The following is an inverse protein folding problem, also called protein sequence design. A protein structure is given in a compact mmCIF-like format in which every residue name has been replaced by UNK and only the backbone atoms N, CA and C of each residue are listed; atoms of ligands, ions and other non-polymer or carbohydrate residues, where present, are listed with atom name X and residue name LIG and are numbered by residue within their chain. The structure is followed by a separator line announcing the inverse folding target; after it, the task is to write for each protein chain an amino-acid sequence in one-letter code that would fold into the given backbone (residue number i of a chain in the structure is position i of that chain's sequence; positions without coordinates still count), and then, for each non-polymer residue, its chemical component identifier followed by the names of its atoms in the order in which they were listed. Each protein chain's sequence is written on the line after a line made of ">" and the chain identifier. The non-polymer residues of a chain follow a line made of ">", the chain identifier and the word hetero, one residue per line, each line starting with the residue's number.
data_IF_649177247709
#
_entry.id   IF_649177247709
#
_cell.length_a   1.000
_cell.length_b   1.000
_cell.length_c   1.000
_cell.angle_alpha   90.00
_cell.angle_beta   90.00
_cell.angle_gamma   90.00
#
_symmetry.space_group_name_H-M   'P 1'
#
loop_
_entity.id
_entity.type
_entity.pdbx_description
1 polymer ?
#
# COMPACT_ATOMS: atom_id res chain seq x y z
N UNK A 1 -10.25 -26.58 -11.08
CA UNK A 1 -10.70 -25.28 -10.58
C UNK A 1 -11.82 -24.91 -9.42
N UNK A 2 -12.42 -25.80 -10.00
CA UNK A 2 -13.69 -26.06 -8.43
C UNK A 2 -13.00 -26.59 -7.40
N UNK A 3 -12.28 -27.34 -6.96
CA UNK A 3 -11.49 -27.55 -6.27
C UNK A 3 -10.78 -26.77 -5.06
N UNK A 4 -10.41 -25.56 -5.90
CA UNK A 4 -9.33 -24.49 -5.55
C UNK A 4 -10.15 -23.19 -5.06
N UNK A 5 -11.34 -23.43 -4.86
CA UNK A 5 -12.41 -22.03 -5.02
C UNK A 5 -11.83 -20.89 -3.86
N UNK A 6 -11.63 -21.71 -2.85
CA UNK A 6 -11.20 -21.21 -1.57
C UNK A 6 -9.89 -20.02 -1.72
N UNK A 7 -8.93 -20.83 -2.58
CA UNK A 7 -7.79 -19.91 -2.45
C UNK A 7 -8.02 -18.78 -3.66
N UNK A 8 -8.91 -18.16 -3.67
CA UNK A 8 -9.50 -16.96 -4.70
C UNK A 8 -10.60 -16.13 -3.69
N UNK A 9 -9.90 -14.73 -2.86
CA UNK A 9 -10.99 -13.93 -2.55
C UNK A 9 -11.49 -13.29 -3.10
N UNK A 10 -12.64 -13.71 -3.25
CA UNK A 10 -14.02 -13.19 -4.16
C UNK A 10 -14.84 -11.93 -3.05
N UNK A 11 -14.64 -12.00 -1.74
CA UNK A 11 -14.81 -10.34 -0.89
C UNK A 11 -13.99 -10.05 -0.07
N UNK A 12 -13.66 -8.51 0.45
CA UNK A 12 -12.97 -8.09 1.09
C UNK A 12 -12.34 -8.98 2.42
N UNK A 13 -12.96 -9.57 3.07
CA UNK A 13 -12.98 -10.58 3.74
C UNK A 13 -12.21 -11.51 4.01
N UNK A 14 -11.95 -11.97 2.74
CA UNK A 14 -11.51 -12.93 2.54
C UNK A 14 -9.91 -12.86 1.85
N UNK A 15 -9.67 -11.71 1.86
CA UNK A 15 -8.51 -11.36 1.24
C UNK A 15 -7.19 -11.80 2.11
N UNK A 16 -6.96 -13.09 2.92
CA UNK A 16 -5.88 -13.62 3.41
C UNK A 16 -4.62 -12.51 3.39
N UNK A 17 -3.88 -12.57 4.37
CA UNK A 17 -2.39 -12.00 4.38
C UNK A 17 -1.34 -12.85 4.23
N UNK A 18 -0.10 -12.35 4.22
CA UNK A 18 1.25 -13.33 3.90
C UNK A 18 1.32 -13.39 5.71
N UNK A 19 1.56 -14.82 5.52
CA UNK A 19 2.41 -14.95 6.71
C UNK A 19 3.56 -15.01 7.13
N UNK A 20 3.19 -14.24 8.54
CA UNK A 20 5.05 -13.43 9.16
C UNK A 20 6.09 -14.30 8.99
N UNK A 21 5.67 -15.94 9.45
CA UNK A 21 6.66 -16.93 9.05
C UNK A 21 7.54 -16.92 7.86
N UNK A 22 6.86 -16.31 6.94
CA UNK A 22 7.81 -16.36 5.38
C UNK A 22 8.13 -14.87 5.18
N UNK A 23 7.32 -14.01 5.60
CA UNK A 23 7.46 -12.63 4.61
C UNK A 23 7.28 -11.96 6.53
N UNK A 24 8.55 -11.91 6.96
CA UNK A 24 8.69 -10.80 8.10
C UNK A 24 7.99 -9.48 7.79
N UNK A 25 7.67 -8.48 9.01
CA UNK A 25 7.24 -7.16 9.09
C UNK A 25 8.07 -6.75 8.44
N UNK A 26 8.06 -5.45 7.80
CA UNK A 26 9.09 -4.70 6.95
C UNK A 26 9.10 -3.47 7.88
N UNK A 27 11.05 -3.08 8.05
CA UNK A 27 11.28 -2.07 8.17
C UNK A 27 11.60 -1.12 7.42
N UNK A 28 11.26 0.17 7.45
CA UNK A 28 11.78 1.58 6.39
C UNK A 28 13.04 1.88 6.88
N UNK A 29 13.88 1.61 6.15
CA UNK A 29 15.40 1.91 6.21
C UNK A 29 15.68 3.45 5.83
N UNK A 30 15.96 4.44 6.79
CA UNK A 30 16.34 5.95 6.46
C UNK A 30 17.23 6.45 7.19
N UNK A 31 17.98 7.40 6.39
CA UNK A 31 18.85 8.39 6.96
C UNK A 31 18.39 9.21 8.04
N UNK A 32 19.77 9.30 8.94
CA UNK A 32 18.88 10.78 9.84
C UNK A 32 18.71 11.69 9.35
N UNK A 33 17.14 12.22 9.36
CA UNK A 33 16.81 13.19 9.43
C UNK A 33 15.95 13.99 10.25
N UNK A 34 15.42 14.88 9.84
CA UNK A 34 14.52 16.00 10.67
C UNK A 34 13.27 15.16 10.94
N UNK A 35 12.02 14.90 11.99
CA UNK A 35 11.07 14.67 11.44
C UNK A 35 10.15 15.80 10.80
N UNK A 36 8.64 15.26 9.92
CA UNK A 36 8.32 16.20 8.97
C UNK A 36 6.82 16.31 9.57
N UNK A 37 6.35 17.92 9.68
CA UNK A 37 4.87 18.03 9.74
C UNK A 37 4.19 19.01 8.72
N UNK A 38 3.37 18.23 7.53
CA UNK A 38 2.76 18.82 6.71
C UNK A 38 1.51 19.18 6.79
N UNK A 39 0.98 20.39 6.36
CA UNK A 39 -0.52 21.10 6.37
C UNK A 39 -0.94 20.45 5.35
N UNK A 40 -2.27 19.51 5.64
CA UNK A 40 -2.88 18.51 4.40
C UNK A 40 -3.71 19.26 3.85
N UNK A 41 -3.91 18.91 2.56
CA UNK A 41 -4.73 19.34 1.48
C UNK A 41 -6.47 19.15 1.90
N UNK A 42 -7.58 20.40 2.14
CA UNK A 42 -8.72 20.38 2.56
C UNK A 42 -9.20 19.67 1.63
N UNK A 43 -10.48 18.52 2.20
CA UNK A 43 -11.26 18.03 1.53
C UNK A 43 -12.44 18.45 1.20
N UNK A 44 -12.91 18.59 0.24
CA UNK A 44 -13.89 19.28 -0.86
C UNK A 44 -15.20 18.65 -0.28
N UNK A 45 -16.37 19.33 0.82
CA UNK A 45 -17.17 19.44 0.86
C UNK A 45 -18.04 18.30 0.47
N UNK A 46 -18.37 18.38 -0.81
CA UNK A 46 -18.83 16.95 -1.73
C UNK A 46 -18.41 15.80 -1.38
N UNK A 47 -17.03 15.75 -0.78
CA UNK A 47 -16.67 14.37 -1.00
C UNK A 47 -16.29 13.73 0.45
N UNK A 48 -17.09 14.95 1.32
CA UNK A 48 -16.18 14.33 3.18
C UNK A 48 -16.96 13.46 3.45
N UNK A 49 -18.09 13.06 3.27
CA UNK A 49 -18.91 11.56 3.65
C UNK A 49 -18.44 10.49 3.14
N UNK A 50 -17.81 10.51 1.81
CA UNK A 50 -17.46 9.26 1.35
C UNK A 50 -16.02 9.21 1.55
N UNK A 51 -14.92 10.17 1.68
CA UNK A 51 -13.66 10.10 2.18
C UNK A 51 -13.82 9.52 3.96
N UNK A 52 -14.95 10.04 4.38
CA UNK A 52 -14.93 9.36 5.88
C UNK A 52 -15.55 8.11 5.88
N UNK A 53 -16.23 7.64 4.72
CA UNK A 53 -16.67 6.17 4.95
C UNK A 53 -15.30 4.88 4.24
N UNK A 54 -14.75 5.72 3.32
CA UNK A 54 -13.00 5.02 3.18
C UNK A 54 -11.95 4.81 4.53
N UNK A 55 -12.41 6.14 4.67
CA UNK A 55 -11.34 5.84 5.93
C UNK A 55 -11.44 4.73 7.17
N UNK A 56 -12.89 5.19 7.56
CA UNK A 56 -13.78 3.83 8.39
C UNK A 56 -13.43 2.09 7.99
N UNK A 57 -13.42 2.29 6.41
CA UNK A 57 -13.18 0.80 5.99
C UNK A 57 -11.56 0.38 5.91
N UNK A 58 -10.69 1.15 5.77
CA UNK A 58 -9.63 1.15 5.88
C UNK A 58 -9.30 0.53 7.53
N UNK A 59 -9.51 1.53 8.77
CA UNK A 59 -9.75 1.36 9.86
C UNK A 59 -10.19 -0.69 10.27
N UNK A 60 -11.09 -0.69 10.05
CA UNK A 60 -12.12 -1.55 10.11
C UNK A 60 -11.19 -2.99 9.91
N UNK A 61 -10.11 -2.72 8.19
CA UNK A 61 -9.53 -3.62 7.62
C UNK A 61 -8.03 -3.81 8.24
N UNK A 62 -7.99 -3.43 9.48
CA UNK A 62 -6.84 -3.11 9.96
C UNK A 62 -5.47 -2.67 8.93
N UNK A 63 -6.38 -1.79 7.94
CA UNK A 63 -4.71 -1.19 6.91
C UNK A 63 -4.17 -0.28 7.97
N UNK A 64 -5.35 0.94 8.41
CA UNK A 64 -5.12 1.98 9.52
C UNK A 64 -5.20 1.61 10.94
N UNK A 65 -4.67 2.34 11.56
CA UNK A 65 -4.46 2.24 12.73
C UNK A 65 -4.07 3.69 13.72
N UNK A 66 -4.58 4.10 14.57
CA UNK A 66 -4.53 5.40 15.49
C UNK A 66 -3.10 5.05 15.59
N UNK A 67 -2.70 7.13 15.82
CA UNK A 67 -0.97 7.20 15.91
C UNK A 67 -1.01 8.88 16.70
N UNK A 68 0.24 8.44 17.93
CA UNK A 68 0.62 9.60 18.86
C UNK A 68 1.57 10.13 18.06
N UNK A 69 2.08 9.92 16.91
CA UNK A 69 3.34 10.07 16.24
C UNK A 69 3.40 11.38 15.99
N UNK A 70 4.38 12.36 15.83
CA UNK A 70 4.64 13.66 15.60
C UNK A 70 4.57 13.66 14.00
N UNK A 71 4.72 12.81 13.44
CA UNK A 71 4.67 13.06 11.97
C UNK A 71 3.39 13.81 11.35
N UNK A 72 3.35 14.33 10.29
CA UNK A 72 2.21 14.58 9.36
C UNK A 72 2.53 14.59 8.22
N UNK A 73 2.37 13.63 7.11
CA UNK A 73 2.27 13.82 5.86
C UNK A 73 1.18 13.91 5.53
N UNK A 74 0.85 14.54 4.23
CA UNK A 74 -0.23 14.95 3.21
C UNK A 74 -1.39 13.92 2.85
N UNK A 75 -1.85 13.85 2.43
CA UNK A 75 -2.80 13.09 1.69
C UNK A 75 -3.80 13.69 0.81
N UNK A 76 -4.33 13.49 -0.31
CA UNK A 76 -5.70 13.67 -1.19
C UNK A 76 -6.56 12.49 -1.48
N UNK A 77 -7.52 13.06 -2.51
CA UNK A 77 -8.48 12.16 -2.49
C UNK A 77 -8.41 12.18 -4.68
N UNK A 78 -8.37 11.29 -5.28
CA UNK A 78 -8.61 11.17 -6.52
C UNK A 78 -9.80 10.19 -7.18
N UNK A 79 -10.33 10.62 -8.13
CA UNK A 79 -11.53 9.72 -8.82
C UNK A 79 -10.34 8.66 -9.17
N UNK A 80 -11.23 7.74 -8.95
CA UNK A 80 -10.99 6.44 -10.09
C UNK A 80 -11.39 6.63 -11.35
N UNK A 81 -10.55 5.69 -12.26
CA UNK A 81 -10.95 5.88 -13.91
C UNK A 81 -12.59 5.41 -14.25
N UNK A 82 -13.25 5.32 -13.70
CA UNK A 82 -14.99 5.00 -13.43
C UNK A 82 -15.54 6.29 -13.47
N UNK A 83 -15.16 6.99 -12.79
CA UNK A 83 -15.55 8.82 -12.74
C UNK A 83 -16.38 8.78 -11.32
N UNK A 84 -16.39 7.70 -10.35
CA UNK A 84 -17.32 7.56 -9.89
C UNK A 84 -16.75 7.29 -7.94
N UNK A 85 -15.24 6.16 -8.16
CA UNK A 85 -14.96 6.17 -6.63
C UNK A 85 -14.01 6.58 -6.74
N UNK A 86 -14.01 7.12 -5.17
CA UNK A 86 -12.68 7.66 -4.79
C UNK A 86 -11.34 6.92 -4.39
N UNK A 87 -10.52 7.07 -4.60
CA UNK A 87 -8.70 6.54 -4.05
C UNK A 87 -8.55 7.59 -3.04
N UNK A 88 -7.97 7.09 -1.70
CA UNK A 88 -6.92 8.13 -0.91
C UNK A 88 -5.37 7.65 -1.52
N UNK A 89 -4.61 8.83 -1.66
CA UNK A 89 -3.40 9.26 -2.30
C UNK A 89 -2.60 9.65 -1.05
N UNK A 90 -1.86 8.68 -0.19
CA UNK A 90 -0.89 9.59 0.76
C UNK A 90 0.43 9.98 -0.05
N UNK A 91 0.51 11.25 -0.12
CA UNK A 91 2.08 11.64 -0.06
C UNK A 91 3.12 11.64 0.55
N UNK A 92 4.17 10.49 0.02
CA UNK A 92 4.91 9.78 0.68
C UNK A 92 6.63 10.64 0.78
N UNK A 93 6.73 11.84 -0.30
CA UNK A 93 7.69 12.34 -0.62
C UNK A 93 8.75 12.74 0.32
N UNK A 94 8.32 13.33 2.03
CA UNK A 94 9.28 13.64 2.98
C UNK A 94 9.82 12.05 2.90
N UNK A 95 9.06 10.96 3.01
CA UNK A 95 9.62 9.78 3.84
C UNK A 95 10.59 9.15 2.32
N UNK A 96 10.22 9.46 1.18
CA UNK A 96 11.25 8.98 0.28
C UNK A 96 11.86 9.43 0.07
N UNK A 97 12.44 11.07 0.58
CA UNK A 97 13.67 11.90 0.39
C UNK A 97 14.65 11.26 1.42
N UNK A 98 14.27 10.51 2.78
CA UNK A 98 14.95 10.26 3.61
C UNK A 98 15.18 8.07 3.24
N UNK A 99 14.43 8.05 2.90
CA UNK A 99 14.49 6.33 2.77
C UNK A 99 15.92 6.23 1.63
N UNK A 100 16.45 4.92 2.59
CA UNK A 100 17.62 4.28 1.49
C UNK A 100 17.14 3.31 0.78
N UNK A 101 17.30 3.37 -0.61
CA UNK A 101 16.93 3.09 -1.61
C UNK A 101 17.00 1.39 -1.59
N UNK A 102 16.10 0.41 -2.30
CA UNK A 102 16.49 -0.64 -2.12
C UNK A 102 17.13 -0.93 -3.76
N UNK A 103 18.06 -2.01 -3.71
CA UNK A 103 18.64 -2.11 -4.69
C UNK A 103 18.17 -2.80 -6.07
N UNK A 104 17.10 -3.45 -5.36
CA UNK A 104 15.93 -4.89 -6.66
C UNK A 104 15.45 -3.58 -8.02
N UNK A 105 15.85 -3.85 -8.86
CA UNK A 105 14.53 -3.43 -10.02
C UNK A 105 13.71 -4.50 -10.62
N UNK A 106 12.87 -4.37 -10.39
CA UNK A 106 11.35 -4.73 -11.19
C UNK A 106 12.06 -5.36 -12.48
N UNK A 107 11.76 -6.45 -13.56
CA UNK A 107 11.93 -6.35 -14.85
C UNK A 107 11.48 -5.63 -15.49
N UNK A 108 11.47 -5.48 -16.57
CA UNK A 108 11.34 -3.98 -17.35
C UNK A 108 10.11 -4.82 -18.48
N UNK A 109 9.09 -4.32 -18.33
CA UNK A 109 7.76 -4.51 -19.07
C UNK A 109 7.93 -5.50 -20.44
N UNK A 110 8.84 -4.52 -21.54
CA UNK A 110 9.09 -5.23 -22.69
C UNK A 110 10.23 -6.83 -22.48
N UNK A 111 10.79 -7.04 -21.72
CA UNK A 111 11.63 -7.89 -21.25
C UNK A 111 10.73 -9.06 -20.74
N UNK A 112 9.68 -8.79 -19.75
CA UNK A 112 8.65 -9.66 -19.51
C UNK A 112 7.57 -10.16 -20.55
N UNK A 113 6.92 -9.14 -21.37
CA UNK A 113 6.43 -9.54 -22.88
C UNK A 113 7.18 -10.86 -23.96
N UNK A 114 8.71 -10.10 -23.77
CA UNK A 114 9.63 -10.93 -24.62
C UNK A 114 9.48 -12.23 -24.29
N UNK A 115 9.51 -12.41 -22.85
CA UNK A 115 9.18 -14.17 -22.28
C UNK A 115 8.47 -15.08 -22.91
N UNK A 116 6.99 -14.26 -22.55
CA UNK A 116 5.94 -14.40 -23.56
C UNK A 116 5.37 -14.82 -24.53
N UNK A 117 5.99 -14.00 -25.32
CA UNK A 117 6.14 -14.17 -27.53
C UNK A 117 5.76 -15.55 -27.86
N UNK A 118 5.12 -15.61 -28.61
CA UNK A 118 4.98 -17.13 -29.46
C UNK A 118 4.09 -17.87 -28.17
N UNK A 119 3.22 -18.12 -26.91
CA UNK A 119 3.03 -18.76 -26.42
C UNK A 119 1.33 -18.90 -27.13
N UNK A 120 1.02 -20.23 -27.06
CA UNK A 120 -0.63 -20.59 -27.78
C UNK A 120 -1.70 -19.27 -27.24
N UNK A 121 -1.08 -19.54 -25.97
CA UNK A 121 -2.16 -18.99 -24.47
C UNK A 121 -1.70 -18.60 -23.34
N UNK A 122 -1.83 -17.57 -22.42
CA UNK A 122 -1.17 -16.85 -21.15
C UNK A 122 -2.77 -17.45 -20.03
N UNK A 123 -2.22 -16.67 -18.85
CA UNK A 123 -3.02 -16.59 -17.72
C UNK A 123 -2.70 -15.26 -17.01
N UNK A 124 -3.55 -14.48 -16.82
CA UNK A 124 -3.23 -13.43 -15.53
C UNK A 124 -3.79 -13.85 -14.31
N UNK A 125 -2.66 -13.66 -13.22
CA UNK A 125 -3.45 -13.44 -11.83
C UNK A 125 -3.67 -11.98 -11.74
N UNK A 126 -4.02 -11.74 -10.90
CA UNK A 126 -3.89 -10.28 -10.26
C UNK A 126 -4.55 -10.36 -8.79
N UNK A 127 -3.71 -9.96 -7.50
CA UNK A 127 -3.31 -9.98 -6.49
C UNK A 127 -4.68 -9.05 -6.06
N UNK A 128 -5.63 -9.71 -5.61
CA UNK A 128 -6.26 -8.12 -4.86
C UNK A 128 -5.51 -7.67 -3.89
N UNK A 129 -5.59 -6.26 -3.79
CA UNK A 129 -5.45 -5.82 -2.82
C UNK A 129 -3.79 -5.79 -2.17
N UNK A 130 -3.11 -6.17 -3.45
CA UNK A 130 -1.38 -6.86 -3.04
C UNK A 130 -1.09 -6.36 -1.86
N UNK A 131 -0.46 -4.96 -1.61
CA UNK A 131 0.34 -4.34 -1.18
C UNK A 131 -0.15 -4.45 0.68
N UNK A 132 -1.89 -4.47 0.81
CA UNK A 132 -1.94 -4.37 1.97
C UNK A 132 -2.28 -5.65 3.01
N UNK A 133 -1.66 -6.37 1.79
CA UNK A 133 -1.33 -8.23 2.40
C UNK A 133 0.14 -8.03 3.44
N UNK A 134 0.76 -7.31 3.03
CA UNK A 134 2.29 -7.27 3.16
C UNK A 134 2.11 -6.21 4.61
N UNK A 135 2.54 -6.44 5.85
CA UNK A 135 2.99 -5.49 6.99
C UNK A 135 4.36 -4.58 6.63
N UNK A 136 3.90 -3.64 8.12
CA UNK A 136 4.72 -2.92 8.26
C UNK A 136 5.32 -3.43 9.90
N UNK A 137 6.83 -3.54 10.17
CA UNK A 137 7.31 -3.69 11.38
C UNK A 137 6.76 -1.96 12.31
N UNK A 138 6.38 -2.11 13.80
CA UNK A 138 5.93 -1.55 14.45
C UNK A 138 6.47 0.26 14.36
N UNK A 139 7.45 -0.27 14.59
CA UNK A 139 8.68 1.27 14.62
C UNK A 139 8.66 2.10 13.12
N UNK A 140 8.09 1.42 12.24
CA UNK A 140 8.58 1.94 10.89
C UNK A 140 6.78 2.18 10.78
N UNK A 141 5.54 2.14 10.88
CA UNK A 141 4.71 2.83 10.91
C UNK A 141 4.23 4.43 11.01
N UNK A 142 5.18 4.53 12.23
CA UNK A 142 4.75 6.09 12.57
C UNK A 142 5.60 7.24 11.46
N UNK A 143 6.61 6.78 10.64
CA UNK A 143 6.65 7.21 9.57
C UNK A 143 5.79 7.58 8.55
N UNK A 144 4.53 6.82 8.29
CA UNK A 144 3.66 7.30 7.34
C UNK A 144 2.51 7.65 7.95
N UNK A 145 2.81 8.22 9.51
CA UNK A 145 1.52 8.88 9.74
C UNK A 145 0.42 10.56 9.72
N UNK A 146 -0.44 10.56 9.16
CA UNK A 146 -1.42 11.42 8.63
C UNK A 146 -2.48 11.57 9.33
N UNK A 147 -2.92 13.00 8.86
CA UNK A 147 -3.81 13.22 9.61
C UNK A 147 -5.14 13.54 8.79
N UNK A 148 -6.37 12.62 10.07
CA UNK A 148 -7.58 12.72 8.96
C UNK A 148 -8.93 13.74 9.93
N UNK A 149 -10.33 13.10 9.60
CA UNK A 149 -11.10 13.69 10.55
C UNK A 149 -11.24 12.98 11.65
N UNK A 150 -10.76 11.81 11.75
CA UNK A 150 -10.82 10.81 12.98
C UNK A 150 -9.49 11.01 13.91
N UNK A 151 -8.56 11.76 13.84
CA UNK A 151 -7.39 11.99 14.31
C UNK A 151 -6.31 11.49 13.59
N UNK A 152 -5.15 11.46 14.33
CA UNK A 152 -4.01 10.72 13.47
C UNK A 152 -4.03 9.23 13.11
N UNK A 153 -3.41 9.00 11.89
CA UNK A 153 -3.86 7.67 11.63
C UNK A 153 -2.67 7.21 10.83
N UNK A 154 -1.80 5.87 11.09
CA UNK A 154 -0.50 5.52 10.57
C UNK A 154 -1.21 4.25 9.55
N UNK A 155 0.01 3.51 8.32
CA UNK A 155 -0.52 2.71 7.84
C UNK A 155 0.07 1.61 8.60
N UNK A 156 -0.36 0.47 8.77
CA UNK A 156 -0.27 -1.24 8.96
C UNK A 156 0.54 -1.51 7.98
N UNK A 157 0.18 -1.28 6.51
CA UNK A 157 0.80 -2.25 5.54
C UNK A 157 1.53 -1.22 4.88
N UNK A 158 2.00 -2.41 4.04
CA UNK A 158 3.43 -1.53 2.59
C UNK A 158 2.62 -0.40 2.15
N UNK A 159 3.01 0.54 2.02
CA UNK A 159 2.71 1.64 1.47
C UNK A 159 2.70 2.26 0.25
N UNK A 160 1.36 2.25 -1.06
CA UNK A 160 1.08 2.64 -2.01
C UNK A 160 2.08 3.80 -2.06
N UNK A 161 3.05 4.08 -3.22
CA UNK A 161 4.12 5.24 -3.13
C UNK A 161 5.41 5.44 -2.23
N UNK A 162 5.60 4.71 -1.56
CA UNK A 162 6.86 4.44 -1.50
C UNK A 162 8.17 3.46 -2.44
N UNK A 163 9.07 4.02 -2.30
CA UNK A 163 10.11 4.19 -2.71
C UNK A 163 10.35 2.82 -3.27
N UNK A 164 10.49 1.72 -2.38
CA UNK A 164 10.46 0.15 -1.76
C UNK A 164 9.29 -0.58 -2.15
N UNK A 165 8.31 -0.08 -2.12
CA UNK A 165 7.46 -0.74 -2.39
C UNK A 165 7.48 -1.73 -3.66
N UNK A 166 7.36 -1.17 -4.08
CA UNK A 166 7.60 -2.08 -5.51
C UNK A 166 8.72 -3.13 -5.61
N UNK A 167 10.16 -2.75 -5.37
CA UNK A 167 11.14 -4.04 -4.97
C UNK A 167 10.57 -4.88 -4.18
N UNK A 168 10.45 -5.03 -3.07
CA UNK A 168 10.27 -5.39 -2.14
C UNK A 168 9.03 -6.54 -2.27
N UNK A 169 7.69 -6.12 -3.45
CA UNK A 169 6.49 -6.74 -3.27
C UNK A 169 7.21 -7.47 -4.61
N UNK A 170 7.73 -6.98 -5.40
CA UNK A 170 8.21 -8.06 -6.83
C UNK A 170 9.01 -8.78 -6.13
N UNK A 171 9.76 -8.88 -5.29
CA UNK A 171 10.63 -10.35 -4.52
C UNK A 171 10.00 -10.90 -3.46
N UNK A 172 8.68 -10.82 -3.04
CA UNK A 172 7.70 -10.96 -1.98
C UNK A 172 6.92 -12.09 -3.39
N UNK A 173 6.75 -11.77 -4.28
CA UNK A 173 5.83 -12.22 -5.13
C UNK A 173 6.92 -13.44 -5.92
N UNK A 174 7.72 -13.09 -6.57
CA UNK A 174 8.42 -14.19 -7.40
C UNK A 174 9.26 -15.15 -6.35
N UNK A 175 8.79 -15.13 -4.75
CA UNK A 175 9.28 -15.96 -4.08
C UNK A 175 7.87 -17.25 -4.14
N UNK A 176 6.58 -16.62 -4.34
CA UNK A 176 5.86 -17.47 -4.38
C UNK A 176 5.63 -17.93 -5.46
N UNK A 177 5.81 -17.81 -6.59
CA UNK A 177 5.73 -18.37 -7.94
C UNK A 177 6.78 -19.25 -8.20
#
# INVERSE_FOLDING_TARGET
>A
MMLQNEGFAWEDQKRGQFREDFFPPIDIPVVPYKPWVLKNIPIPPGLYLEVCRIIKQKIKAGVYEPSNSLYRSRWFCVLKKDGKSLRLVHSLKPLNEVTIAHSGVPPATETLAAQFAGQACGRMLDLYVGYDKRTLSESSRDLTTFQTPFGALRLVTLPMGWTNSVPIFHNDVTFIL
#
